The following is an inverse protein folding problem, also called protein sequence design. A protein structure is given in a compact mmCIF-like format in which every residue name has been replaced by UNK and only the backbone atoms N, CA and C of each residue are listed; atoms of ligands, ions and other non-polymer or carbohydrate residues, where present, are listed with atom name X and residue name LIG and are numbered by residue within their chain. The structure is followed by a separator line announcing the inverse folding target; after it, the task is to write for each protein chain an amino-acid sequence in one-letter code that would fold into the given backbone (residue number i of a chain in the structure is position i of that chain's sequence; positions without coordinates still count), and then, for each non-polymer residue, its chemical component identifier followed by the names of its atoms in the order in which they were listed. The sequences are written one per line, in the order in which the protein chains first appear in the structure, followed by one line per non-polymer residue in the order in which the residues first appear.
data_IF_347990406442
#
_entry.id   IF_347990406442
#
_cell.length_a   1.000
_cell.length_b   1.000
_cell.length_c   1.000
_cell.angle_alpha   90.00
_cell.angle_beta   90.00
_cell.angle_gamma   90.00
#
_symmetry.space_group_name_H-M   'P 1'
#
loop_
_entity.id
_entity.type
_entity.pdbx_description
1 polymer ?
#
# COMPACT_ATOMS: atom_id res chain seq x y z
N UNK A 1 -108.56 -63.31 -50.37
CA UNK A 1 -107.84 -64.39 -50.06
C UNK A 1 -106.36 -63.98 -50.40
N UNK A 2 -105.24 -64.05 -50.22
CA UNK A 2 -104.80 -64.27 -48.88
C UNK A 2 -103.08 -63.98 -48.80
N UNK A 3 -102.41 -63.60 -47.53
CA UNK A 3 -100.96 -63.20 -47.64
C UNK A 3 -99.53 -63.66 -47.91
N UNK A 4 -98.73 -63.32 -48.41
CA UNK A 4 -97.41 -64.00 -47.72
C UNK A 4 -96.53 -62.61 -47.78
N UNK A 5 -95.51 -62.92 -46.78
CA UNK A 5 -94.67 -61.44 -46.42
C UNK A 5 -93.32 -62.36 -46.92
N UNK A 6 -92.26 -61.37 -47.10
CA UNK A 6 -90.59 -61.01 -47.34
C UNK A 6 -90.03 -62.13 -46.83
N UNK A 7 -88.97 -62.91 -47.37
CA UNK A 7 -87.50 -63.53 -46.31
C UNK A 7 -86.60 -62.77 -46.87
N UNK A 8 -85.83 -62.24 -46.18
CA UNK A 8 -84.35 -62.17 -46.24
C UNK A 8 -82.50 -63.35 -46.34
N UNK A 9 -81.97 -63.45 -46.95
CA UNK A 9 -81.48 -64.73 -46.26
C UNK A 9 -80.36 -64.59 -45.36
N UNK A 10 -80.01 -65.28 -44.82
CA UNK A 10 -78.65 -65.65 -43.80
C UNK A 10 -77.50 -65.79 -44.01
N UNK A 11 -76.81 -64.79 -43.40
CA UNK A 11 -75.11 -64.83 -43.37
C UNK A 11 -75.07 -66.11 -42.31
N UNK A 12 -73.35 -66.74 -42.83
CA UNK A 12 -72.60 -67.90 -41.98
C UNK A 12 -72.50 -67.10 -40.94
N UNK A 13 -72.80 -67.99 -39.55
CA UNK A 13 -72.42 -67.63 -38.43
C UNK A 13 -70.93 -68.51 -38.09
N UNK A 14 -70.01 -67.69 -37.13
CA UNK A 14 -69.01 -67.58 -36.66
C UNK A 14 -68.99 -69.08 -35.57
N UNK A 15 -68.37 -70.03 -35.75
CA UNK A 15 -68.38 -70.95 -34.76
C UNK A 15 -68.20 -70.38 -32.92
N UNK A 16 -69.38 -70.79 -32.71
CA UNK A 16 -69.08 -70.36 -31.02
C UNK A 16 -67.73 -70.59 -30.14
N UNK A 17 -66.92 -71.14 -31.03
CA UNK A 17 -65.05 -71.60 -30.31
C UNK A 17 -64.43 -70.78 -30.87
N UNK A 18 -64.38 -69.84 -31.65
CA UNK A 18 -63.90 -68.72 -31.99
C UNK A 18 -64.05 -67.58 -31.20
N UNK A 19 -65.33 -67.26 -31.02
CA UNK A 19 -66.27 -66.39 -29.98
C UNK A 19 -65.12 -66.53 -28.42
N UNK A 20 -65.57 -67.63 -28.22
CA UNK A 20 -65.30 -67.62 -26.84
C UNK A 20 -63.44 -67.52 -26.53
N UNK A 21 -62.80 -68.15 -27.43
CA UNK A 21 -61.14 -68.06 -27.83
C UNK A 21 -61.37 -66.19 -27.93
N UNK A 22 -61.35 -65.55 -28.87
CA UNK A 22 -61.43 -64.06 -28.28
C UNK A 22 -62.14 -63.76 -27.26
N UNK A 23 -62.78 -63.75 -26.82
CA UNK A 23 -63.24 -63.48 -25.46
C UNK A 23 -62.03 -63.26 -23.84
N UNK A 24 -61.77 -64.89 -24.21
CA UNK A 24 -60.98 -65.45 -23.05
C UNK A 24 -59.60 -64.43 -23.66
N UNK A 25 -58.92 -64.35 -24.87
CA UNK A 25 -57.70 -63.11 -25.01
C UNK A 25 -57.68 -62.04 -24.97
N UNK A 26 -59.04 -61.31 -24.91
CA UNK A 26 -59.49 -59.97 -24.50
C UNK A 26 -59.47 -59.87 -23.02
N UNK A 27 -60.19 -61.12 -22.04
CA UNK A 27 -59.54 -60.75 -20.57
C UNK A 27 -58.25 -61.20 -20.24
N UNK A 28 -57.51 -62.02 -20.87
CA UNK A 28 -55.94 -62.62 -20.83
C UNK A 28 -55.29 -60.96 -21.01
N UNK A 29 -55.76 -59.94 -21.97
CA UNK A 29 -55.00 -58.49 -22.11
C UNK A 29 -55.47 -57.85 -21.22
N UNK A 30 -56.52 -57.66 -20.76
CA UNK A 30 -57.31 -56.76 -19.45
C UNK A 30 -56.21 -56.67 -18.87
N UNK A 31 -56.10 -58.46 -18.07
CA UNK A 31 -55.62 -59.20 -16.90
C UNK A 31 -54.17 -58.89 -16.67
N UNK A 32 -53.29 -59.26 -18.03
CA UNK A 32 -51.91 -58.46 -18.41
C UNK A 32 -51.58 -57.17 -18.55
N UNK A 33 -52.88 -55.99 -18.87
CA UNK A 33 -52.88 -54.76 -19.27
C UNK A 33 -53.01 -54.08 -17.17
N UNK A 34 -53.85 -54.67 -16.56
CA UNK A 34 -54.32 -54.48 -15.34
C UNK A 34 -53.25 -54.69 -14.73
N UNK A 35 -52.26 -56.10 -14.48
CA UNK A 35 -51.19 -56.22 -13.59
C UNK A 35 -49.92 -55.47 -14.18
N UNK A 36 -49.95 -54.85 -15.66
CA UNK A 36 -48.79 -54.10 -15.81
C UNK A 36 -48.78 -52.66 -15.09
N UNK A 37 -49.97 -52.15 -15.59
CA UNK A 37 -50.86 -51.06 -14.62
C UNK A 37 -50.37 -50.86 -12.99
N UNK A 38 -50.84 -52.09 -12.65
CA UNK A 38 -50.67 -51.94 -10.97
C UNK A 38 -49.03 -51.94 -10.90
N UNK A 39 -48.24 -53.05 -11.47
CA UNK A 39 -46.57 -52.70 -11.43
C UNK A 39 -46.34 -51.13 -11.68
N UNK A 40 -46.93 -50.67 -12.52
CA UNK A 40 -46.70 -48.89 -12.99
C UNK A 40 -46.33 -48.03 -12.00
N UNK A 41 -47.99 -48.14 -11.48
CA UNK A 41 -48.65 -47.48 -10.26
C UNK A 41 -47.27 -47.61 -9.21
N UNK A 42 -47.03 -49.11 -8.94
CA UNK A 42 -46.42 -49.37 -7.80
C UNK A 42 -44.66 -48.84 -7.35
N UNK A 43 -44.19 -48.94 -8.79
CA UNK A 43 -43.23 -48.38 -9.47
C UNK A 43 -42.75 -46.64 -9.68
N UNK A 44 -43.82 -46.25 -10.08
CA UNK A 44 -43.57 -44.71 -10.31
C UNK A 44 -44.74 -43.64 -9.38
N UNK A 45 -44.69 -42.81 -9.26
CA UNK A 45 -45.05 -41.70 -8.13
C UNK A 45 -45.08 -40.21 -9.49
N UNK A 46 -46.00 -39.97 -9.30
CA UNK A 46 -46.44 -38.91 -10.48
C UNK A 46 -47.16 -37.58 -9.36
N UNK A 47 -46.86 -36.20 -9.55
CA UNK A 47 -47.50 -35.14 -9.48
C UNK A 47 -47.61 -34.05 -10.42
N UNK A 48 -48.78 -33.55 -10.44
CA UNK A 48 -49.43 -32.52 -11.39
C UNK A 48 -49.68 -31.15 -11.08
N UNK A 49 -48.67 -30.80 -9.82
CA UNK A 49 -47.85 -29.69 -8.61
C UNK A 49 -47.27 -29.72 -8.70
N UNK A 50 -46.57 -29.47 -10.42
CA UNK A 50 -45.41 -28.99 -10.07
C UNK A 50 -44.94 -27.57 -11.04
N UNK A 51 -43.79 -27.02 -10.61
CA UNK A 51 -43.53 -26.01 -11.68
C UNK A 51 -42.28 -25.63 -11.54
N UNK A 52 -41.63 -25.21 -13.24
CA UNK A 52 -40.34 -24.91 -13.28
C UNK A 52 -39.95 -23.40 -12.51
N UNK A 53 -39.15 -23.18 -11.99
CA UNK A 53 -37.90 -21.72 -11.03
C UNK A 53 -36.61 -22.28 -11.36
N UNK A 54 -36.26 -20.79 -11.63
CA UNK A 54 -34.81 -20.52 -11.67
C UNK A 54 -34.71 -19.23 -10.88
N UNK A 55 -33.03 -18.93 -11.22
CA UNK A 55 -32.73 -18.14 -10.39
C UNK A 55 -32.51 -16.63 -11.06
N UNK A 56 -32.84 -15.77 -10.10
CA UNK A 56 -33.51 -14.40 -10.44
C UNK A 56 -32.04 -13.71 -10.07
N UNK A 57 -31.60 -12.86 -10.84
CA UNK A 57 -30.84 -11.78 -10.51
C UNK A 57 -31.13 -10.65 -10.89
N UNK A 58 -31.14 -9.55 -9.91
CA UNK A 58 -31.50 -8.79 -9.56
C UNK A 58 -30.64 -7.60 -9.85
N UNK A 59 -30.73 -6.79 -11.19
CA UNK A 59 -30.06 -5.74 -11.56
C UNK A 59 -30.31 -4.43 -10.32
N UNK A 60 -29.20 -3.80 -9.43
CA UNK A 60 -29.14 -2.19 -8.98
C UNK A 60 -28.86 -1.10 -9.37
N UNK A 61 -29.19 -0.15 -8.96
CA UNK A 61 -28.06 1.04 -9.16
C UNK A 61 -27.34 1.23 -8.14
N UNK A 62 -26.20 1.56 -8.64
CA UNK A 62 -25.24 1.81 -7.34
C UNK A 62 -24.84 3.62 -7.01
N UNK A 63 -25.43 4.40 -8.14
CA UNK A 63 -25.20 5.61 -8.81
C UNK A 63 -26.71 6.42 -8.52
N UNK A 64 -26.74 7.47 -8.14
CA UNK A 64 -28.28 8.33 -8.49
C UNK A 64 -27.90 9.06 -9.65
N UNK A 65 -29.26 9.15 -10.62
CA UNK A 65 -28.79 9.45 -11.43
C UNK A 65 -30.37 9.39 -12.85
N UNK A 66 -30.63 10.28 -13.55
CA UNK A 66 -31.14 10.06 -14.42
C UNK A 66 -30.78 9.09 -15.59
N UNK A 67 -31.86 8.03 -15.94
CA UNK A 67 -31.12 7.45 -17.02
C UNK A 67 -31.76 8.25 -18.33
N UNK A 68 -30.64 8.11 -19.22
CA UNK A 68 -30.26 8.90 -20.17
C UNK A 68 -30.57 8.05 -21.73
N UNK A 69 -30.07 6.73 -21.59
CA UNK A 69 -30.17 5.76 -22.29
C UNK A 69 -30.89 4.64 -22.19
N UNK A 70 -31.38 3.67 -22.75
CA UNK A 70 -32.21 2.48 -22.09
C UNK A 70 -31.98 1.61 -23.44
N UNK A 71 -30.76 0.51 -23.08
CA UNK A 71 -30.25 -0.19 -24.24
C UNK A 71 -31.21 -1.84 -24.49
N UNK A 72 -31.95 -1.81 -23.74
CA UNK A 72 -31.96 -3.58 -23.28
C UNK A 72 -33.86 -3.62 -22.58
N UNK A 73 -34.89 -3.85 -23.40
CA UNK A 73 -35.86 -3.90 -23.39
C UNK A 73 -36.26 -5.65 -22.41
N UNK A 74 -37.41 -5.46 -21.62
CA UNK A 74 -38.24 -6.77 -21.41
C UNK A 74 -38.10 -7.81 -22.35
N UNK A 75 -37.96 -9.07 -22.12
CA UNK A 75 -38.21 -9.97 -23.00
C UNK A 75 -36.87 -10.22 -23.52
N UNK A 76 -35.58 -9.37 -23.72
CA UNK A 76 -34.53 -9.47 -24.50
C UNK A 76 -33.28 -10.47 -23.92
N UNK A 77 -32.69 -11.43 -24.97
CA UNK A 77 -31.52 -11.73 -23.80
C UNK A 77 -30.25 -11.36 -23.77
N UNK A 78 -29.57 -10.94 -23.05
CA UNK A 78 -28.35 -10.31 -22.23
C UNK A 78 -27.44 -11.30 -21.89
N UNK A 79 -25.63 -10.86 -22.21
CA UNK A 79 -25.07 -11.45 -22.19
C UNK A 79 -24.20 -10.95 -20.94
N UNK A 80 -23.17 -11.63 -20.32
CA UNK A 80 -22.75 -11.06 -19.35
C UNK A 80 -21.69 -9.91 -19.47
N UNK A 81 -21.30 -8.75 -18.82
CA UNK A 81 -20.93 -7.32 -19.55
C UNK A 81 -21.40 -7.00 -20.36
N UNK A 82 -22.72 -6.76 -20.89
CA UNK A 82 -23.87 -6.32 -21.77
C UNK A 82 -23.94 -4.87 -21.28
N UNK A 83 -23.92 -3.75 -21.95
CA UNK A 83 -24.41 -2.50 -21.62
C UNK A 83 -26.33 -2.79 -21.33
N UNK A 84 -27.10 -2.18 -20.35
CA UNK A 84 -28.09 -2.61 -19.87
C UNK A 84 -28.69 -1.21 -20.16
N UNK A 85 -28.16 -0.42 -19.33
CA UNK A 85 -28.89 1.01 -19.29
C UNK A 85 -27.80 2.17 -18.91
N UNK A 86 -27.73 3.33 -19.15
CA UNK A 86 -26.71 4.12 -19.04
C UNK A 86 -27.55 5.52 -17.97
N UNK A 87 -26.89 5.89 -16.85
CA UNK A 87 -27.19 7.19 -16.29
C UNK A 87 -26.68 8.24 -16.63
N UNK A 88 -27.28 9.40 -16.39
CA UNK A 88 -26.56 10.48 -16.89
C UNK A 88 -24.87 10.82 -16.02
N UNK A 89 -24.23 10.78 -16.73
CA UNK A 89 -22.75 10.77 -17.09
C UNK A 89 -22.08 12.04 -16.88
N UNK A 90 -22.55 13.50 -17.41
CA UNK A 90 -21.85 14.87 -17.32
C UNK A 90 -21.68 15.17 -15.73
N UNK A 91 -22.21 14.88 -14.78
CA UNK A 91 -21.89 14.98 -13.48
C UNK A 91 -20.49 14.10 -12.84
N UNK A 92 -21.20 13.03 -13.35
CA UNK A 92 -19.70 12.20 -12.11
C UNK A 92 -17.97 12.79 -13.63
N UNK A 93 -18.48 12.87 -14.64
CA UNK A 93 -17.25 13.08 -15.67
C UNK A 93 -17.07 14.57 -15.16
N UNK A 94 -17.50 15.64 -15.19
CA UNK A 94 -16.59 16.74 -14.03
C UNK A 94 -16.00 16.69 -12.69
N UNK A 95 -17.17 15.49 -11.94
CA UNK A 95 -16.44 15.55 -10.70
C UNK A 95 -14.60 14.71 -10.78
N UNK A 96 -14.88 13.87 -11.66
CA UNK A 96 -13.48 13.09 -12.17
C UNK A 96 -12.29 14.14 -12.28
N UNK A 97 -12.90 15.18 -13.54
CA UNK A 97 -12.36 16.37 -14.15
C UNK A 97 -11.59 16.86 -12.81
N UNK A 98 -12.33 17.51 -11.69
CA UNK A 98 -11.92 18.05 -10.47
C UNK A 98 -11.02 17.26 -10.19
N UNK A 99 -10.97 15.61 -9.40
CA UNK A 99 -10.31 15.49 -8.54
C UNK A 99 -9.53 15.04 -9.45
N UNK A 100 -9.21 14.92 -10.59
CA UNK A 100 -8.16 14.71 -11.27
C UNK A 100 -7.12 16.24 -11.68
N UNK A 101 -7.80 17.16 -11.28
CA UNK A 101 -6.94 18.37 -11.14
C UNK A 101 -5.92 18.66 -10.22
N UNK A 102 -7.02 18.15 -9.19
CA UNK A 102 -6.38 18.27 -7.44
C UNK A 102 -5.33 17.32 -7.34
N UNK A 103 -5.97 16.12 -8.05
CA UNK A 103 -4.65 14.85 -8.01
C UNK A 103 -3.55 16.05 -8.52
N UNK A 104 -3.45 16.76 -9.97
CA UNK A 104 -2.27 17.24 -10.42
C UNK A 104 -1.70 18.57 -9.78
N UNK A 105 -2.19 19.28 -8.91
CA UNK A 105 -2.25 20.13 -8.57
C UNK A 105 -0.74 19.88 -6.74
N UNK A 106 -1.77 18.70 -6.60
CA UNK A 106 -1.06 17.96 -5.35
C UNK A 106 0.26 17.06 -5.60
N UNK A 107 0.28 16.88 -6.78
CA UNK A 107 1.39 16.05 -7.28
C UNK A 107 2.77 17.84 -7.48
N UNK A 108 2.30 18.69 -8.03
CA UNK A 108 2.89 19.34 -8.61
C UNK A 108 3.72 20.10 -7.23
N UNK A 109 2.69 20.00 -5.83
CA UNK A 109 3.14 20.73 -4.78
C UNK A 109 4.18 19.81 -3.98
N UNK A 110 4.21 18.40 -4.13
CA UNK A 110 4.96 17.44 -3.87
C UNK A 110 6.19 17.58 -4.89
N UNK A 111 6.25 18.52 -6.00
CA UNK A 111 7.46 18.08 -6.74
C UNK A 111 8.15 19.00 -6.22
N UNK A 112 7.84 20.41 -5.96
CA UNK A 112 8.11 21.71 -5.43
C UNK A 112 8.82 21.18 -4.21
N UNK A 113 7.83 20.88 -2.92
CA UNK A 113 8.66 20.96 -2.19
C UNK A 113 9.96 19.43 -1.78
N UNK A 114 9.56 18.97 -2.34
CA UNK A 114 10.81 17.78 -3.25
C UNK A 114 12.26 18.36 -3.59
N UNK A 115 12.49 19.54 -4.16
CA UNK A 115 12.95 20.31 -4.90
C UNK A 115 13.93 21.07 -4.22
N UNK A 116 12.70 21.97 -2.96
CA UNK A 116 13.38 22.90 -2.07
C UNK A 116 13.95 22.05 -1.11
N UNK A 117 13.80 20.27 -0.56
CA UNK A 117 14.18 20.03 -0.28
C UNK A 117 15.28 19.70 -0.10
N UNK A 118 15.73 19.02 -1.27
CA UNK A 118 16.78 18.58 -2.26
C UNK A 118 17.84 19.74 -2.37
N UNK A 119 17.58 21.12 -2.12
CA UNK A 119 17.97 22.64 -2.55
C UNK A 119 18.66 22.64 -1.12
N UNK A 120 18.02 22.76 -0.16
CA UNK A 120 18.27 22.99 1.23
C UNK A 120 19.20 21.92 1.71
N UNK A 121 19.37 20.96 1.38
CA UNK A 121 20.31 19.78 1.89
C UNK A 121 21.56 20.25 0.88
N UNK A 122 21.61 20.19 -0.06
CA UNK A 122 22.80 20.77 -0.90
C UNK A 122 23.42 22.36 -0.47
N UNK A 123 22.65 22.82 -0.25
CA UNK A 123 23.29 24.52 0.27
C UNK A 123 23.65 24.12 1.80
N UNK A 124 22.78 23.51 2.79
CA UNK A 124 23.30 22.82 3.88
C UNK A 124 24.87 22.03 3.85
N UNK A 125 24.82 20.89 3.29
CA UNK A 125 25.81 20.38 2.91
C UNK A 125 27.46 21.23 2.38
N UNK A 126 27.02 22.11 1.28
CA UNK A 126 27.88 23.34 1.03
C UNK A 126 28.49 23.74 1.98
N UNK A 127 27.32 24.97 3.21
CA UNK A 127 28.03 25.57 3.86
C UNK A 127 28.78 24.98 5.11
N UNK A 128 28.24 23.48 5.15
CA UNK A 128 28.99 22.07 6.21
C UNK A 128 30.57 22.10 5.90
N UNK A 129 30.82 22.06 4.44
CA UNK A 129 32.04 21.63 3.81
C UNK A 129 32.93 22.81 3.97
N UNK A 130 32.25 23.97 3.76
CA UNK A 130 33.13 25.41 3.72
C UNK A 130 33.23 25.94 5.24
N UNK A 131 32.53 25.27 6.11
CA UNK A 131 33.03 25.70 7.33
C UNK A 131 33.81 24.14 7.77
N UNK A 132 34.17 23.24 7.68
CA UNK A 132 34.98 22.45 8.36
C UNK A 132 36.47 22.90 6.95
N UNK A 133 36.66 23.41 6.14
CA UNK A 133 37.56 23.73 5.58
C UNK A 133 38.01 24.80 6.17
N UNK A 134 37.30 26.08 6.43
CA UNK A 134 38.02 26.88 7.29
C UNK A 134 37.98 26.66 8.90
N UNK A 135 37.21 25.87 9.29
CA UNK A 135 38.20 25.27 10.88
C UNK A 135 39.79 24.28 10.76
N UNK A 136 39.68 23.75 9.55
CA UNK A 136 41.03 23.12 8.89
C UNK A 136 41.61 24.06 8.95
N UNK A 137 41.94 25.03 8.12
CA UNK A 137 42.63 25.89 7.61
C UNK A 137 43.06 26.87 9.29
N UNK A 138 42.73 27.05 10.21
CA UNK A 138 42.89 27.27 11.10
C UNK A 138 43.30 26.75 12.21
N UNK A 139 43.26 25.76 12.23
CA UNK A 139 44.17 24.68 13.10
C UNK A 139 45.28 24.56 12.27
N UNK A 140 45.78 24.18 10.88
CA UNK A 140 46.91 24.25 10.57
C UNK A 140 47.78 25.93 10.70
N UNK A 141 46.94 26.92 10.87
CA UNK A 141 47.76 28.34 11.23
C UNK A 141 47.35 28.11 12.65
N UNK A 142 47.07 27.63 13.69
CA UNK A 142 47.69 27.45 14.99
C UNK A 142 49.34 26.59 15.11
N UNK A 143 49.15 25.59 14.41
CA UNK A 143 50.07 24.32 14.07
C UNK A 143 51.49 25.09 13.72
N UNK A 144 50.89 25.97 12.93
CA UNK A 144 52.60 26.89 12.73
C UNK A 144 52.51 28.05 13.58
N UNK A 145 51.42 28.89 14.08
CA UNK A 145 52.16 29.29 15.25
C UNK A 145 52.88 29.10 16.50
N UNK A 146 52.32 27.44 16.40
CA UNK A 146 53.16 27.02 17.84
C UNK A 146 54.53 26.46 17.30
N UNK A 147 55.12 26.12 15.77
CA UNK A 147 55.76 25.91 15.43
C UNK A 147 57.11 27.25 15.91
N UNK A 148 56.18 28.86 15.33
CA UNK A 148 57.41 29.51 15.44
C UNK A 148 57.29 29.73 17.05
N UNK A 149 56.69 29.77 17.94
CA UNK A 149 56.98 30.06 19.28
C UNK A 149 58.34 28.72 19.66
N UNK A 150 58.02 28.06 19.18
CA UNK A 150 59.13 26.76 19.29
C UNK A 150 60.35 27.25 18.76
N UNK A 151 60.69 27.72 17.61
CA UNK A 151 61.93 28.27 17.12
C UNK A 151 62.14 29.15 17.68
N UNK A 152 61.55 30.20 18.09
CA UNK A 152 61.90 31.63 18.91
C UNK A 152 62.30 31.26 20.41
N UNK A 153 61.79 30.53 21.26
CA UNK A 153 61.98 29.82 22.34
C UNK A 153 63.40 29.55 22.25
N UNK A 154 63.58 28.30 20.80
CA UNK A 154 65.37 27.64 21.21
C UNK A 154 66.17 28.96 20.53
N UNK A 155 66.04 30.14 19.53
CA UNK A 155 66.64 31.51 19.72
C UNK A 155 67.27 32.00 21.14
N UNK A 156 66.01 31.94 21.83
CA UNK A 156 66.01 33.32 23.38
C UNK A 156 67.39 31.79 23.89
N UNK A 157 67.10 31.13 24.21
CA UNK A 157 67.68 30.19 24.83
C UNK A 157 69.27 29.70 24.17
N UNK A 158 69.63 29.99 22.74
CA UNK A 158 70.72 30.26 22.33
C UNK A 158 71.40 31.47 22.84
N UNK A 159 70.70 32.53 22.76
CA UNK A 159 70.96 34.07 23.07
C UNK A 159 71.41 34.01 24.58
N UNK A 160 70.65 33.40 25.60
CA UNK A 160 70.85 33.20 27.25
C UNK A 160 72.06 32.15 27.26
N UNK A 161 72.28 31.32 26.34
CA UNK A 161 73.70 30.32 26.89
C UNK A 161 74.49 31.54 26.40
N UNK A 162 74.53 32.25 25.07
CA UNK A 162 75.93 33.20 24.79
C UNK A 162 75.73 34.02 26.20
N UNK A 163 75.14 34.68 26.23
CA UNK A 163 75.03 35.71 27.69
C UNK A 163 75.74 35.14 28.73
N UNK A 164 75.55 33.45 29.01
CA UNK A 164 76.43 33.22 30.36
C UNK A 164 77.56 32.83 30.19
N UNK A 165 78.18 32.13 29.15
CA UNK A 165 79.32 32.46 28.48
C UNK A 165 79.90 34.14 28.70
N UNK A 166 79.66 35.00 28.20
CA UNK A 166 79.82 36.18 28.63
C UNK A 166 80.44 36.49 29.72
N UNK A 167 79.62 36.16 30.70
CA UNK A 167 79.19 36.54 32.13
C UNK A 167 80.65 35.89 32.25
N UNK A 168 81.18 34.77 32.06
CA UNK A 168 81.93 34.02 32.66
C UNK A 168 83.80 34.84 31.90
N UNK A 169 83.81 35.13 31.19
CA UNK A 169 84.79 36.15 30.09
C UNK A 169 84.59 37.14 31.00
N UNK A 170 83.46 38.03 31.73
CA UNK A 170 83.70 39.00 32.45
C UNK A 170 84.74 39.05 33.95
N UNK A 171 83.85 38.17 34.77
CA UNK A 171 84.30 36.96 35.77
C UNK A 171 86.02 36.79 35.57
N UNK A 172 86.90 36.31 34.51
CA UNK A 172 87.85 36.42 34.36
C UNK A 172 88.56 37.72 34.00
N UNK A 173 87.93 38.59 33.16
CA UNK A 173 88.43 39.90 33.25
C UNK A 173 88.65 40.72 34.46
N UNK A 174 87.45 40.71 35.21
CA UNK A 174 87.64 41.18 36.57
C UNK A 174 88.82 40.75 37.22
N UNK A 175 89.07 39.11 37.19
CA UNK A 175 89.84 38.57 38.08
C UNK A 175 91.38 39.61 37.48
N UNK A 176 91.79 38.98 36.19
CA UNK A 176 92.99 39.77 35.72
C UNK A 176 92.85 41.20 35.93
N UNK A 177 92.30 42.33 35.99
CA UNK A 177 92.05 43.64 36.11
C UNK A 177 92.59 43.68 37.90
N UNK A 178 92.13 42.80 38.36
CA UNK A 178 91.52 42.97 39.98
C UNK A 178 92.92 42.89 40.53
N UNK A 179 94.12 41.85 39.74
CA UNK A 179 95.06 41.38 39.91
C UNK A 179 96.26 42.34 39.53
N UNK A 180 95.90 43.22 38.29
CA UNK A 180 96.89 43.72 37.75
C UNK A 180 97.02 44.93 39.10
N UNK A 181 95.81 45.83 39.27
CA UNK A 181 95.54 46.59 40.07
C UNK A 181 96.40 46.70 41.39
N UNK A 182 96.10 45.37 42.55
CA UNK A 182 96.66 44.74 43.61
C UNK A 182 98.39 44.86 42.97
N UNK A 183 98.78 44.14 41.60
CA UNK A 183 100.42 45.03 41.34
C UNK A 183 100.48 46.20 41.42
N UNK A 184 100.06 46.85 40.70
CA UNK A 184 100.42 48.33 40.69
C UNK A 184 100.13 48.98 42.03
N UNK A 185 99.48 48.96 43.16
CA UNK A 185 99.79 49.20 44.34
C UNK A 185 100.43 48.62 45.18
N UNK A 186 100.73 47.44 45.11
CA UNK A 186 102.10 46.80 45.80
C UNK A 186 103.08 47.93 45.21
N UNK A 187 103.66 47.83 43.90
CA UNK A 187 104.82 48.63 43.15
C UNK A 187 104.79 50.17 43.55
N UNK A 188 103.53 50.69 43.70
CA UNK A 188 103.88 51.99 44.10
C UNK A 188 104.30 52.27 45.50
N UNK A 189 104.08 51.09 46.29
CA UNK A 189 104.87 51.29 48.10
C UNK A 189 105.83 50.75 47.79
N UNK A 190 106.62 49.89 47.08
CA UNK A 190 108.01 49.42 46.88
C UNK A 190 108.44 50.86 45.98
N UNK A 191 108.22 51.55 45.22
CA UNK A 191 108.80 52.79 45.14
C UNK A 191 108.78 54.13 45.85
N UNK A 192 107.99 53.90 47.01
CA UNK A 192 107.65 54.73 47.82
C UNK A 192 109.02 54.74 48.99
N UNK A 193 109.10 53.42 48.98
CA UNK A 193 110.31 52.54 50.52
C UNK A 193 111.58 52.73 49.26
N UNK A 194 111.75 52.85 48.21
CA UNK A 194 113.33 53.02 47.28
C UNK A 194 113.81 51.54 47.09
N UNK A 195 113.01 51.18 46.88
CA UNK A 195 113.35 49.21 46.73
C UNK A 195 113.23 48.69 44.65
N UNK A 196 112.25 50.20 44.49
CA UNK A 196 112.17 49.61 43.02
C UNK A 196 112.12 50.82 41.51
N UNK A 197 112.50 50.49 40.69
CA UNK A 197 112.67 51.76 39.71
C UNK A 197 111.35 52.40 39.29
N UNK A 198 111.14 53.32 38.45
CA UNK A 198 110.00 54.18 37.90
C UNK A 198 109.78 53.65 36.85
N UNK A 199 110.48 52.75 36.03
CA UNK A 199 109.98 52.30 35.11
C UNK A 199 109.23 50.88 34.99
N UNK A 200 109.64 50.62 36.30
CA UNK A 200 108.88 49.08 36.51
C UNK A 200 107.53 49.49 37.16
N UNK A 201 107.15 50.37 38.02
CA UNK A 201 106.18 51.11 38.12
C UNK A 201 105.44 51.43 36.93
N UNK A 202 105.97 52.39 36.14
CA UNK A 202 104.80 52.72 35.01
C UNK A 202 104.85 51.80 33.99
N UNK A 203 105.17 50.40 34.04
CA UNK A 203 104.76 49.71 33.48
C UNK A 203 103.38 48.66 34.16
N UNK A 204 103.47 48.30 35.60
CA UNK A 204 102.13 48.02 35.85
C UNK A 204 101.44 49.37 35.61
N UNK A 205 101.31 50.11 36.16
CA UNK A 205 100.42 51.55 35.43
C UNK A 205 99.66 51.12 34.73
N UNK A 206 100.89 50.76 32.89
CA UNK A 206 100.21 50.59 31.61
C UNK A 206 99.40 49.19 32.03
N UNK A 207 99.86 48.44 32.66
CA UNK A 207 99.24 47.05 32.78
C UNK A 207 97.93 46.94 33.53
N UNK A 208 97.92 47.56 34.61
CA UNK A 208 96.44 48.10 35.41
C UNK A 208 95.47 49.00 34.29
N UNK A 209 95.80 49.66 33.57
CA UNK A 209 95.15 50.66 32.51
C UNK A 209 94.88 49.90 31.47
N UNK A 210 95.85 48.88 30.76
CA UNK A 210 95.41 48.07 29.87
C UNK A 210 94.52 47.13 30.21
N UNK A 211 94.85 46.25 31.78
CA UNK A 211 93.63 45.27 31.65
C UNK A 211 91.93 45.54 32.73
N UNK A 212 92.39 47.13 33.07
CA UNK A 212 91.20 47.95 33.39
C UNK A 212 89.75 48.18 31.68
N UNK A 213 90.92 48.76 30.68
CA UNK A 213 90.17 48.82 29.44
C UNK A 213 89.66 47.33 29.07
N UNK A 214 90.25 46.65 28.89
CA UNK A 214 89.97 44.90 28.85
C UNK A 214 88.69 44.96 29.71
N UNK A 215 88.41 45.04 30.64
CA UNK A 215 87.72 44.87 31.73
C UNK A 215 86.16 45.29 30.92
N UNK A 216 86.27 46.80 31.05
CA UNK A 216 85.46 47.69 30.37
C UNK A 216 84.78 47.20 28.83
N UNK A 217 85.38 46.85 28.02
CA UNK A 217 85.28 46.26 26.64
C UNK A 217 84.44 45.14 26.87
N UNK A 218 84.77 43.97 27.99
CA UNK A 218 84.23 42.69 27.88
C UNK A 218 82.88 43.33 28.62
N UNK A 219 82.43 43.93 29.01
CA UNK A 219 81.60 44.48 30.14
C UNK A 219 80.30 45.04 29.07
N UNK A 220 80.87 45.92 28.41
CA UNK A 220 80.27 47.09 27.43
C UNK A 220 79.17 45.55 26.37
N UNK A 221 80.17 45.17 26.00
CA UNK A 221 79.84 43.08 25.03
C UNK A 221 78.61 42.65 26.02
N UNK A 222 79.06 42.04 27.14
CA UNK A 222 77.62 41.32 28.10
C UNK A 222 76.40 42.86 27.90
N UNK A 223 76.25 43.78 28.28
CA UNK A 223 75.48 44.71 28.50
C UNK A 223 74.54 44.65 26.71
N UNK A 224 75.71 44.86 25.93
CA UNK A 224 74.78 44.44 24.96
C UNK A 224 74.44 43.34 24.47
N UNK A 225 74.81 42.06 24.61
CA UNK A 225 74.06 40.95 24.75
C UNK A 225 73.00 40.78 25.33
N UNK A 226 73.02 41.06 27.00
CA UNK A 226 71.97 41.22 27.25
C UNK A 226 70.69 42.16 27.06
N UNK A 227 70.90 43.20 26.34
CA UNK A 227 69.48 43.60 25.45
C UNK A 227 69.48 43.02 23.77
N UNK A 228 70.44 42.21 23.18
CA UNK A 228 69.46 41.21 22.24
C UNK A 228 68.89 40.08 23.02
N UNK A 229 68.96 39.74 23.66
CA UNK A 229 68.25 38.84 24.75
C UNK A 229 66.74 39.67 24.81
N UNK A 230 66.66 40.54 25.50
CA UNK A 230 65.43 41.55 25.69
C UNK A 230 64.81 41.51 24.55
N UNK A 231 65.49 42.06 23.66
CA UNK A 231 64.97 42.30 21.78
C UNK A 231 64.71 40.52 21.62
N UNK A 232 65.09 39.68 21.90
CA UNK A 232 64.69 38.30 21.55
C UNK A 232 63.49 37.45 22.13
N UNK A 233 63.74 37.90 23.86
CA UNK A 233 62.14 37.55 24.70
C UNK A 233 61.11 38.53 23.96
N UNK A 234 60.95 40.08 23.61
CA UNK A 234 59.89 40.41 23.60
C UNK A 234 59.48 39.70 21.83
N UNK A 235 60.07 39.29 21.04
CA UNK A 235 59.83 38.72 19.98
C UNK A 235 58.90 37.50 19.95
N UNK A 236 59.49 36.20 20.95
CA UNK A 236 58.87 35.25 21.69
C UNK A 236 57.58 35.64 21.87
N UNK A 237 57.57 36.47 23.14
CA UNK A 237 55.94 37.06 23.58
C UNK A 237 55.46 37.62 22.48
N UNK A 238 55.77 37.99 21.57
CA UNK A 238 54.89 38.53 19.99
C UNK A 238 54.49 37.11 19.21
N UNK A 239 55.33 35.65 19.08
CA UNK A 239 55.18 34.75 18.58
C UNK A 239 53.71 34.25 20.05
N UNK A 240 54.15 34.04 20.86
CA UNK A 240 53.05 34.00 21.85
C UNK A 240 51.55 34.31 21.78
N UNK A 241 51.88 35.40 21.34
CA UNK A 241 50.25 36.14 21.21
C UNK A 241 49.96 35.90 19.81
N UNK A 242 50.48 35.54 18.86
CA UNK A 242 49.90 34.73 17.18
C UNK A 242 49.59 33.29 17.63
N UNK A 243 50.11 32.36 18.77
CA UNK A 243 48.89 31.23 19.33
C UNK A 243 47.77 31.19 19.77
N UNK A 244 47.75 32.31 20.45
CA UNK A 244 46.45 32.90 21.14
C UNK A 244 45.38 33.44 20.09
N UNK A 245 45.91 34.37 19.33
CA UNK A 245 44.95 34.53 18.05
C UNK A 245 44.61 33.77 17.21
N UNK A 246 45.33 32.16 16.91
CA UNK A 246 45.18 31.58 16.22
C UNK A 246 43.94 30.45 17.08
N UNK A 247 44.02 30.29 18.13
CA UNK A 247 42.98 29.51 19.06
C UNK A 247 41.79 30.17 18.73
N UNK A 248 41.94 31.80 19.17
CA UNK A 248 40.55 32.00 18.79
C UNK A 248 39.52 32.10 17.41
N UNK A 249 40.54 32.19 16.30
CA UNK A 249 40.32 31.90 14.71
C UNK A 249 39.67 30.84 15.25
N UNK A 250 39.79 29.63 15.85
CA UNK A 250 39.65 27.83 15.73
C UNK A 250 38.18 27.91 16.58
N UNK A 251 38.14 29.05 17.41
CA UNK A 251 36.82 29.32 18.38
C UNK A 251 35.48 29.30 17.32
N UNK A 252 36.10 31.00 16.60
CA UNK A 252 35.15 31.16 15.77
C UNK A 252 34.85 30.46 14.54
N UNK A 253 35.50 29.74 14.06
CA UNK A 253 35.44 28.62 13.28
C UNK A 253 34.55 27.32 13.66
N UNK A 254 34.58 27.14 14.94
CA UNK A 254 33.66 25.87 15.27
C UNK A 254 32.38 26.33 15.58
N UNK A 255 32.10 27.89 15.65
CA UNK A 255 30.93 28.30 15.98
C UNK A 255 30.21 28.66 15.17
N UNK A 256 30.95 28.91 14.11
CA UNK A 256 30.11 28.84 12.72
C UNK A 256 29.99 27.21 12.25
N UNK A 257 30.51 25.85 12.33
CA UNK A 257 30.50 25.46 12.01
C UNK A 257 29.28 24.72 12.89
N UNK A 258 29.19 24.77 14.23
CA UNK A 258 28.10 24.71 15.51
C UNK A 258 26.62 25.26 14.62
N UNK A 259 26.56 25.94 13.88
CA UNK A 259 25.62 26.70 13.57
C UNK A 259 24.90 26.60 12.09
N UNK A 260 25.96 26.03 11.58
CA UNK A 260 25.73 24.99 10.38
C UNK A 260 25.02 23.63 10.42
N UNK A 261 25.26 23.48 11.32
CA UNK A 261 24.98 21.98 12.25
C UNK A 261 23.69 21.97 12.62
N UNK A 262 23.20 23.27 13.49
CA UNK A 262 21.67 23.51 13.83
C UNK A 262 20.73 23.44 12.18
N UNK A 263 21.68 24.29 11.11
CA UNK A 263 20.61 24.59 10.20
C UNK A 263 20.32 23.16 9.93
N UNK A 264 20.67 22.17 10.12
CA UNK A 264 20.75 20.90 9.43
C UNK A 264 19.07 20.55 9.87
N UNK A 265 18.74 21.04 11.06
CA UNK A 265 17.25 20.97 11.59
C UNK A 265 16.19 21.64 10.40
N UNK A 266 16.38 22.05 10.01
CA UNK A 266 15.85 23.08 8.40
C UNK A 266 15.82 22.20 7.68
N UNK A 267 16.46 21.23 7.65
CA UNK A 267 16.72 19.82 6.44
C UNK A 267 15.58 19.42 6.73
N UNK A 268 15.24 18.98 7.81
CA UNK A 268 14.44 17.70 8.52
C UNK A 268 13.19 18.23 8.36
N UNK A 269 12.98 19.73 8.53
CA UNK A 269 11.48 20.25 8.43
C UNK A 269 11.76 20.12 7.19
N UNK A 270 12.01 20.23 6.23
CA UNK A 270 11.63 20.57 4.54
C UNK A 270 11.49 18.96 4.41
N UNK A 271 12.01 17.99 4.68
CA UNK A 271 11.72 16.44 4.80
C UNK A 271 10.49 16.55 4.85
N UNK A 272 10.12 16.60 6.47
CA UNK A 272 8.98 16.23 6.60
C UNK A 272 7.48 17.19 5.79
N UNK A 273 7.81 18.30 5.07
CA UNK A 273 7.19 18.82 4.28
C UNK A 273 6.65 17.92 2.98
N UNK A 274 8.24 17.32 2.01
CA UNK A 274 8.02 16.23 1.69
C UNK A 274 6.90 15.45 2.12
N UNK A 275 6.86 14.72 3.06
CA UNK A 275 6.33 13.68 3.81
C UNK A 275 4.71 14.20 3.15
N UNK A 276 4.22 15.09 4.18
CA UNK A 276 2.98 16.04 3.85
C UNK A 276 2.65 16.10 2.78
N UNK A 277 3.35 16.78 1.81
CA UNK A 277 2.87 16.47 0.26
C UNK A 277 2.53 15.24 -0.18
N UNK A 278 2.99 14.55 -0.41
CA UNK A 278 2.94 12.80 -0.67
C UNK A 278 2.05 12.43 0.03
N UNK A 279 1.52 12.77 1.33
CA UNK A 279 0.54 12.14 1.79
C UNK A 279 -0.96 12.76 0.79
N UNK A 280 -0.85 14.20 0.74
CA UNK A 280 -1.72 14.84 0.17
C UNK A 280 -1.91 14.07 -1.23
N UNK A 281 -1.09 13.95 -2.26
CA UNK A 281 -0.91 12.88 -3.57
C UNK A 281 -1.49 12.15 -3.26
N UNK A 282 -1.27 11.18 -2.17
CA UNK A 282 -2.24 10.21 -2.18
C UNK A 282 -3.68 10.19 -2.10
N UNK A 283 -3.80 11.07 -0.98
CA UNK A 283 -5.28 11.15 -0.73
C UNK A 283 -5.83 11.77 -1.97
N UNK A 284 -5.70 12.67 -2.95
CA UNK A 284 -6.19 13.26 -3.83
C UNK A 284 -6.04 12.41 -5.26
N UNK A 285 -5.33 11.39 -4.93
CA UNK A 285 -5.54 9.64 -6.13
C UNK A 285 -6.28 9.15 -5.17
N UNK A 286 -6.68 9.12 -4.11
CA UNK A 286 -8.02 8.17 -3.70
C UNK A 286 -9.04 8.72 -4.06
N UNK A 287 -8.95 10.20 -3.83
CA UNK A 287 -10.48 10.68 -4.43
C UNK A 287 -10.97 10.89 -5.83
N UNK A 288 -9.71 10.79 -6.45
CA UNK A 288 -10.08 11.06 -8.40
C UNK A 288 -10.18 8.94 -8.42
N UNK A 289 -9.51 8.19 -7.70
CA UNK A 289 -10.26 6.79 -7.94
C UNK A 289 -11.93 6.34 -7.67
N UNK A 290 -12.19 6.90 -6.30
CA UNK A 290 -13.29 7.05 -6.17
C UNK A 290 -14.40 7.78 -7.08
N UNK A 291 -14.06 8.84 -7.79
CA UNK A 291 -14.23 9.48 -8.78
C UNK A 291 -14.45 9.27 -10.41
N UNK A 292 -13.84 8.23 -10.70
CA UNK A 292 -13.82 7.11 -11.51
C UNK A 292 -14.80 5.89 -11.15
N UNK A 293 -14.65 5.51 -10.05
CA UNK A 293 -15.85 4.23 -10.14
C UNK A 293 -16.82 4.64 -9.70
N UNK A 294 -17.27 5.99 -9.53
CA UNK A 294 -18.61 6.04 -9.13
C UNK A 294 -19.17 6.77 -10.78
N UNK A 295 -17.91 7.14 -11.98
CA UNK A 295 -18.01 7.16 -13.28
C UNK A 295 -18.66 5.94 -14.02
N UNK A 296 -17.53 4.73 -13.94
CA UNK A 296 -17.98 3.61 -14.09
C UNK A 296 -19.54 3.11 -13.58
N UNK A 297 -20.01 3.11 -12.72
CA UNK A 297 -21.34 3.01 -12.13
C UNK A 297 -22.51 3.71 -12.75
N UNK A 298 -22.32 4.94 -13.63
CA UNK A 298 -23.40 4.97 -14.44
C UNK A 298 -23.65 4.04 -15.37
N UNK A 299 -23.02 3.46 -15.71
CA UNK A 299 -22.85 2.58 -17.02
C UNK A 299 -23.46 1.15 -15.81
N UNK A 300 -24.68 0.45 -16.42
CA UNK A 300 -25.18 -0.09 -15.72
C UNK A 300 -24.42 -1.90 -16.60
N UNK A 301 -23.89 -2.50 -16.21
CA UNK A 301 -23.69 -4.02 -17.12
C UNK A 301 -24.30 -5.06 -16.59
N UNK A 302 -24.85 -6.28 -17.26
CA UNK A 302 -25.52 -7.02 -16.77
C UNK A 302 -24.50 -8.72 -16.16
N UNK A 303 -24.61 -8.85 -14.99
CA UNK A 303 -23.73 -9.28 -14.15
C UNK A 303 -23.77 -10.65 -14.62
N UNK A 304 -24.28 -11.17 -15.11
CA UNK A 304 -24.35 -12.62 -15.78
C UNK A 304 -25.68 -12.57 -17.25
N UNK A 305 -25.56 -13.98 -17.90
CA UNK A 305 -25.79 -14.03 -18.88
C UNK A 305 -27.18 -14.72 -18.89
N UNK A 306 -28.57 -14.10 -19.86
CA UNK A 306 -29.92 -14.50 -19.09
C UNK A 306 -30.58 -13.93 -20.23
N UNK A 307 -32.27 -13.73 -19.85
CA UNK A 307 -33.40 -13.21 -19.83
C UNK A 307 -33.88 -11.84 -19.05
N UNK A 308 -34.10 -10.78 -19.47
CA UNK A 308 -34.62 -9.62 -18.97
C UNK A 308 -36.02 -10.09 -18.82
N UNK A 309 -36.27 -10.29 -17.45
CA UNK A 309 -37.55 -10.94 -17.07
C UNK A 309 -38.75 -9.55 -16.95
N UNK A 310 -38.04 -8.44 -15.95
CA UNK A 310 -38.86 -7.35 -15.60
C UNK A 310 -37.59 -6.14 -15.54
N UNK A 311 -38.45 -5.21 -16.17
CA UNK A 311 -37.41 -3.88 -16.20
C UNK A 311 -38.69 -3.33 -15.12
N UNK A 312 -37.79 -2.30 -14.37
CA UNK A 312 -38.81 -1.67 -13.19
C UNK A 312 -37.85 -0.29 -13.44
N UNK A 313 -37.32 0.33 -14.36
CA UNK A 313 -36.99 1.64 -14.79
C UNK A 313 -37.60 2.05 -15.85
N UNK A 314 -38.00 3.35 -16.25
CA UNK A 314 -38.26 3.71 -17.76
C UNK A 314 -37.07 5.25 -17.82
N UNK A 315 -36.92 5.72 -19.28
CA UNK A 315 -36.06 6.43 -19.36
C UNK A 315 -36.61 7.71 -19.18
N UNK A 316 -35.53 8.81 -18.63
CA UNK A 316 -35.81 10.19 -18.15
C UNK A 316 -36.13 9.77 -16.31
N UNK A 317 -36.32 8.57 -15.61
CA UNK A 317 -36.51 7.99 -14.58
C UNK A 317 -35.60 8.83 -13.61
N UNK A 318 -35.27 9.00 -12.55
CA UNK A 318 -34.21 9.17 -11.75
C UNK A 318 -33.99 8.31 -10.51
N UNK A 319 -33.25 7.84 -10.56
CA UNK A 319 -32.61 6.38 -9.66
C UNK A 319 -32.23 6.77 -8.54
N UNK A 320 -32.37 5.77 -7.53
CA UNK A 320 -31.48 5.92 -6.39
C UNK A 320 -30.54 4.68 -5.92
N UNK A 321 -29.35 5.06 -5.57
CA UNK A 321 -28.71 3.94 -4.65
C UNK A 321 -29.48 2.68 -4.21
N UNK A 322 -29.35 1.43 -4.57
CA UNK A 322 -30.26 0.05 -4.30
C UNK A 322 -31.22 -0.22 -5.14
N UNK A 323 -32.22 0.79 -5.48
CA UNK A 323 -33.14 0.77 -6.58
C UNK A 323 -32.91 -0.50 -7.46
N UNK A 324 -33.71 -1.79 -7.25
CA UNK A 324 -34.02 -2.01 -8.34
C UNK A 324 -34.16 -1.79 -9.83
N UNK A 325 -33.10 -2.26 -10.73
CA UNK A 325 -33.29 -2.11 -12.39
C UNK A 325 -33.84 -2.34 -13.15
N UNK A 326 -33.77 -4.44 -13.08
CA UNK A 326 -34.36 -4.96 -13.62
C UNK A 326 -33.73 -6.46 -12.97
N UNK A 327 -34.75 -7.76 -13.58
CA UNK A 327 -34.53 -8.88 -13.13
C UNK A 327 -34.16 -9.86 -14.36
N UNK A 328 -32.92 -10.18 -14.68
CA UNK A 328 -32.27 -10.96 -15.60
C UNK A 328 -32.27 -12.64 -14.52
N UNK A 329 -32.98 -13.32 -15.75
CA UNK A 329 -33.26 -15.00 -15.34
C UNK A 329 -32.07 -15.79 -16.62
N UNK A 330 -31.26 -16.30 -15.78
CA UNK A 330 -30.49 -16.98 -16.28
C UNK A 330 -31.47 -18.56 -17.08
N UNK A 331 -31.00 -18.97 -18.43
CA UNK A 331 -32.26 -20.03 -18.99
C UNK A 331 -31.52 -21.40 -18.75
N UNK A 332 -30.10 -21.43 -19.00
CA UNK A 332 -29.42 -22.71 -18.46
C UNK A 332 -29.08 -23.22 -17.20
N UNK A 333 -29.90 -22.37 -16.20
CA UNK A 333 -29.86 -22.74 -14.89
C UNK A 333 -31.42 -22.77 -14.01
N UNK A 334 -32.10 -23.94 -14.18
CA UNK A 334 -33.53 -23.85 -14.26
C UNK A 334 -33.47 -25.57 -13.64
N UNK A 335 -34.84 -25.54 -12.63
CA UNK A 335 -34.77 -26.85 -12.00
C UNK A 335 -36.78 -26.67 -12.05
N UNK A 336 -37.27 -28.24 -11.77
CA UNK A 336 -38.66 -28.24 -11.43
C UNK A 336 -38.55 -28.41 -10.05
N UNK A 337 -39.58 -27.53 -9.32
CA UNK A 337 -40.23 -27.80 -8.06
C UNK A 337 -41.62 -28.74 -8.04
N UNK A 338 -41.42 -30.12 -7.75
CA UNK A 338 -42.69 -30.84 -7.64
C UNK A 338 -43.32 -31.12 -6.35
N UNK A 339 -44.44 -30.09 -6.26
CA UNK A 339 -44.91 -30.88 -4.78
C UNK A 339 -46.09 -32.14 -4.38
N UNK A 340 -45.10 -33.06 -4.11
CA UNK A 340 -46.11 -34.46 -3.93
C UNK A 340 -46.78 -34.61 -2.81
N UNK A 341 -47.44 -35.54 -2.36
CA UNK A 341 -48.34 -35.50 -1.38
C UNK A 341 -47.40 -36.50 0.16
N UNK A 342 -47.42 -36.04 0.89
CA UNK A 342 -46.52 -36.34 2.11
C UNK A 342 -46.80 -38.48 1.89
N UNK A 343 -48.02 -38.56 1.73
CA UNK A 343 -47.99 -40.27 1.27
C UNK A 343 -47.29 -40.66 0.49
N UNK A 344 -47.09 -39.86 -0.50
CA UNK A 344 -46.21 -40.22 -2.26
C UNK A 344 -44.77 -40.23 -1.84
N UNK A 345 -44.55 -39.14 -0.23
CA UNK A 345 -42.91 -39.57 -0.33
C UNK A 345 -41.89 -40.44 0.21
N UNK A 346 -43.03 -41.59 0.58
CA UNK A 346 -42.23 -42.62 1.37
C UNK A 346 -41.33 -43.24 1.28
N UNK A 347 -41.24 -43.72 -0.33
CA UNK A 347 -40.15 -44.05 -1.04
C UNK A 347 -39.41 -43.50 -2.22
N UNK A 348 -39.52 -42.45 -1.95
CA UNK A 348 -38.69 -40.83 -2.71
C UNK A 348 -37.49 -40.63 -2.41
N UNK A 349 -36.49 -40.66 -2.83
CA UNK A 349 -35.27 -40.58 -2.15
C UNK A 349 -33.94 -39.37 -3.12
N UNK A 350 -33.60 -38.55 -2.84
CA UNK A 350 -32.25 -37.83 -3.60
C UNK A 350 -31.36 -39.05 -4.90
N UNK A 351 -31.62 -38.81 -5.88
CA UNK A 351 -30.76 -39.67 -7.01
C UNK A 351 -31.78 -40.74 -7.48
N UNK A 352 -32.99 -40.33 -7.06
CA UNK A 352 -33.79 -41.18 -8.13
C UNK A 352 -34.05 -41.02 -9.41
N UNK A 353 -33.97 -41.43 -10.28
CA UNK A 353 -34.63 -40.87 -11.83
C UNK A 353 -35.79 -40.18 -11.82
N UNK A 354 -36.22 -38.77 -12.41
CA UNK A 354 -37.70 -38.00 -12.45
C UNK A 354 -37.73 -37.99 -13.94
N UNK A 355 -38.54 -38.12 -14.90
CA UNK A 355 -39.19 -37.56 -15.84
C UNK A 355 -40.51 -36.50 -15.66
N UNK A 356 -40.68 -35.60 -16.30
CA UNK A 356 -40.47 -34.33 -16.07
C UNK A 356 -41.45 -33.97 -17.65
N UNK A 357 -43.01 -33.84 -17.52
CA UNK A 357 -43.36 -33.13 -19.00
C UNK A 357 -43.88 -32.06 -18.76
N UNK A 358 -43.68 -30.99 -19.14
CA UNK A 358 -44.16 -29.02 -19.37
C UNK A 358 -45.39 -29.01 -20.50
N UNK A 359 -46.37 -28.81 -19.94
CA UNK A 359 -47.32 -28.98 -20.84
C UNK A 359 -47.26 -27.80 -22.35
N UNK A 360 -46.54 -26.54 -21.96
CA UNK A 360 -45.81 -25.70 -23.19
C UNK A 360 -45.58 -26.47 -23.89
N UNK A 361 -44.89 -27.97 -24.05
CA UNK A 361 -44.14 -28.72 -24.64
C UNK A 361 -45.13 -30.02 -24.97
N UNK A 362 -46.07 -30.07 -25.36
CA UNK A 362 -46.64 -31.08 -25.67
C UNK A 362 -46.13 -32.55 -26.31
N UNK A 363 -45.69 -33.65 -26.11
CA UNK A 363 -45.24 -35.15 -26.73
C UNK A 363 -43.38 -35.12 -26.37
N UNK A 364 -42.60 -33.98 -25.71
CA UNK A 364 -41.77 -33.93 -25.08
C UNK A 364 -41.53 -34.77 -23.46
N UNK A 365 -40.42 -34.91 -23.46
CA UNK A 365 -40.28 -35.61 -21.79
C UNK A 365 -38.71 -35.11 -21.32
N UNK A 366 -38.52 -34.68 -20.65
CA UNK A 366 -37.24 -34.14 -19.60
C UNK A 366 -36.97 -35.04 -18.58
N UNK A 367 -35.45 -35.41 -18.72
CA UNK A 367 -35.02 -36.66 -17.72
C UNK A 367 -34.46 -35.88 -16.80
N UNK A 368 -34.23 -35.77 -15.55
CA UNK A 368 -33.67 -34.95 -14.40
C UNK A 368 -33.58 -36.02 -13.36
N UNK A 369 -33.07 -35.83 -11.74
CA UNK A 369 -32.97 -36.51 -10.91
C UNK A 369 -33.33 -35.93 -9.65
N UNK A 370 -33.97 -36.45 -8.50
CA UNK A 370 -34.55 -35.88 -7.79
C UNK A 370 -33.46 -35.19 -6.89
N UNK A 371 -33.36 -34.31 -6.68
CA UNK A 371 -31.82 -33.22 -5.84
C UNK A 371 -32.08 -33.19 -4.54
N UNK A 372 -33.19 -32.51 -4.07
CA UNK A 372 -33.59 -32.54 -2.40
C UNK A 372 -34.78 -32.42 -2.14
N UNK A 373 -35.44 -32.87 -1.43
CA UNK A 373 -36.66 -32.61 -0.24
C UNK A 373 -36.66 -31.89 0.08
N UNK A 374 -38.05 -31.00 0.38
CA UNK A 374 -38.14 -30.07 1.65
C UNK A 374 -38.28 -30.22 2.60
N UNK A 375 -37.04 -29.49 3.91
CA UNK A 375 -37.48 -29.82 4.82
C UNK A 375 -38.83 -29.86 6.12
N UNK A 376 -40.09 -28.87 5.37
CA UNK A 376 -41.05 -28.25 5.86
C UNK A 376 -42.32 -28.42 3.97
N UNK A 377 -43.43 -28.29 4.96
CA UNK A 377 -43.99 -28.37 3.77
C UNK A 377 -44.68 -26.61 3.17
N UNK A 378 -45.49 -26.95 2.12
CA UNK A 378 -45.53 -25.60 1.53
C UNK A 378 -46.36 -24.56 2.31
N UNK A 379 -47.30 -25.39 2.80
CA UNK A 379 -48.23 -24.57 4.13
C UNK A 379 -47.26 -23.73 5.02
N UNK A 380 -46.50 -24.54 6.02
CA UNK A 380 -45.35 -24.01 6.84
C UNK A 380 -44.81 -22.83 6.33
N UNK A 381 -44.67 -22.58 5.30
CA UNK A 381 -43.31 -22.05 4.77
C UNK A 381 -44.37 -20.12 4.08
N UNK A 382 -45.77 -20.15 4.19
CA UNK A 382 -46.30 -19.54 3.28
C UNK A 382 -46.45 -18.14 4.51
N UNK A 383 -46.57 -17.25 3.79
CA UNK A 383 -46.63 -15.56 4.94
C UNK A 383 -48.06 -15.88 5.63
N UNK A 384 -49.13 -16.57 4.50
CA UNK A 384 -50.67 -16.87 5.47
C UNK A 384 -50.35 -18.04 6.21
N UNK A 385 -50.12 -19.13 6.92
CA UNK A 385 -50.38 -20.43 6.89
C UNK A 385 -52.30 -20.51 6.80
N UNK A 386 -52.91 -21.95 6.25
CA UNK A 386 -54.04 -21.75 6.81
C UNK A 386 -53.93 -22.65 7.80
N UNK A 387 -54.73 -21.84 8.90
CA UNK A 387 -55.01 -22.43 10.34
C UNK A 387 -56.35 -23.32 9.90
N UNK A 388 -56.39 -24.32 10.58
CA UNK A 388 -57.52 -25.12 10.80
C UNK A 388 -57.97 -24.88 11.94
N UNK A 389 -58.90 -23.86 11.77
CA UNK A 389 -59.72 -23.52 13.65
C UNK A 389 -60.39 -24.75 13.95
N UNK A 390 -60.37 -24.95 14.99
CA UNK A 390 -60.86 -25.77 15.99
C UNK A 390 -62.91 -26.18 15.81
N UNK A 391 -62.88 -27.16 14.62
CA UNK A 391 -64.15 -27.73 14.46
C UNK A 391 -64.16 -28.19 13.01
N UNK A 392 -63.15 -28.25 11.78
CA UNK A 392 -63.12 -29.29 10.42
C UNK A 392 -62.49 -30.53 10.90
N UNK A 393 -62.89 -31.24 10.79
CA UNK A 393 -62.35 -32.51 11.21
C UNK A 393 -61.79 -33.41 9.36
N UNK A 394 -61.87 -32.30 8.53
CA UNK A 394 -61.08 -32.80 7.13
C UNK A 394 -59.70 -33.12 7.19
N UNK A 395 -59.23 -34.30 7.13
CA UNK A 395 -57.56 -33.99 7.15
C UNK A 395 -56.95 -33.90 5.58
N UNK A 396 -56.29 -32.37 5.58
CA UNK A 396 -55.64 -31.74 4.35
C UNK A 396 -54.71 -32.42 4.23
N UNK A 397 -54.73 -33.00 2.83
CA UNK A 397 -53.01 -33.54 2.55
C UNK A 397 -52.39 -32.39 1.94
N UNK A 398 -51.09 -32.35 3.22
CA UNK A 398 -49.99 -31.73 2.71
C UNK A 398 -48.91 -31.94 1.91
N UNK A 399 -48.82 -31.13 1.01
CA UNK A 399 -47.14 -31.24 -0.12
C UNK A 399 -46.29 -31.08 0.27
N UNK A 400 -45.03 -31.49 -0.24
CA UNK A 400 -44.02 -31.32 0.08
C UNK A 400 -43.29 -30.97 -1.09
N UNK A 401 -42.46 -29.81 -1.30
CA UNK A 401 -41.95 -29.47 -2.35
C UNK A 401 -40.77 -30.60 -2.65
N UNK A 402 -40.42 -31.21 -3.20
CA UNK A 402 -39.15 -31.99 -3.94
C UNK A 402 -38.14 -30.91 -5.03
N UNK A 403 -37.14 -30.50 -5.13
CA UNK A 403 -36.08 -30.15 -6.35
C UNK A 403 -35.74 -31.44 -6.66
N UNK A 404 -36.17 -31.05 -8.59
CA UNK A 404 -35.39 -32.01 -9.50
C UNK A 404 -34.98 -31.22 -10.46
N UNK A 405 -33.59 -31.68 -10.01
CA UNK A 405 -32.48 -31.12 -11.55
C UNK A 405 -32.74 -31.81 -12.71
N UNK A 406 -32.75 -31.19 -13.65
CA UNK A 406 -33.06 -31.80 -15.52
C UNK A 406 -31.81 -31.47 -15.76
N UNK A 407 -31.81 -32.76 -16.77
CA UNK A 407 -30.21 -32.62 -17.95
C UNK A 407 -30.05 -31.67 -18.83
N UNK A 408 -28.87 -30.14 -18.27
CA UNK A 408 -29.22 -29.32 -19.37
C UNK A 408 -28.78 -29.61 -20.69
N UNK A 409 -28.64 -30.72 -21.06
CA UNK A 409 -28.75 -31.37 -22.69
C UNK A 409 -30.02 -31.57 -23.19
N UNK A 410 -30.91 -31.20 -22.09
CA UNK A 410 -32.34 -32.12 -23.13
C UNK A 410 -33.12 -30.28 -23.12
N UNK A 411 -32.75 -29.13 -22.55
CA UNK A 411 -33.59 -27.97 -22.63
C UNK A 411 -32.91 -26.99 -23.47
N UNK A 412 -33.09 -26.00 -23.93
CA UNK A 412 -32.23 -25.24 -24.71
C UNK A 412 -32.87 -24.41 -26.07
N UNK A 413 -32.52 -24.28 -27.03
CA UNK A 413 -33.12 -24.05 -27.95
C UNK A 413 -33.53 -25.22 -28.83
N UNK A 414 -34.63 -25.54 -29.38
CA UNK A 414 -35.84 -25.02 -29.74
C UNK A 414 -36.78 -25.16 -28.01
N UNK A 415 -36.23 -26.02 -27.32
CA UNK A 415 -37.56 -26.23 -25.63
C UNK A 415 -36.78 -25.33 -24.37
N UNK A 416 -37.03 -24.02 -24.80
CA UNK A 416 -36.37 -23.21 -23.73
C UNK A 416 -37.01 -22.89 -22.71
N UNK A 417 -37.11 -23.64 -21.53
CA UNK A 417 -37.63 -23.38 -20.38
C UNK A 417 -37.62 -21.88 -19.47
N UNK A 418 -38.70 -21.44 -19.03
CA UNK A 418 -39.44 -20.33 -18.31
C UNK A 418 -39.30 -21.03 -17.15
N UNK A 419 -39.03 -20.10 -16.05
CA UNK A 419 -39.70 -19.52 -14.63
C UNK A 419 -40.89 -19.46 -14.88
N UNK A 420 -42.39 -20.15 -13.82
CA UNK A 420 -43.78 -20.36 -14.01
C UNK A 420 -44.29 -21.10 -14.42
N UNK A 421 -43.44 -21.80 -15.43
CA UNK A 421 -44.02 -23.01 -16.05
C UNK A 421 -44.31 -24.21 -15.74
N UNK A 422 -45.76 -24.68 -15.81
CA UNK A 422 -46.11 -25.97 -15.08
C UNK A 422 -46.06 -27.04 -15.58
N UNK A 423 -45.28 -28.36 -15.05
CA UNK A 423 -45.10 -29.90 -15.40
C UNK A 423 -45.49 -30.50 -14.67
N UNK A 424 -45.76 -31.63 -15.13
CA UNK A 424 -46.26 -32.94 -14.67
C UNK A 424 -44.57 -33.87 -14.41
N UNK A 425 -44.38 -34.42 -13.19
CA UNK A 425 -43.18 -35.00 -13.17
C UNK A 425 -43.67 -36.40 -12.59
N UNK A 426 -43.07 -36.97 -12.73
CA UNK A 426 -43.16 -38.53 -12.38
C UNK A 426 -41.74 -39.39 -12.17
N UNK A 427 -41.64 -39.77 -10.72
CA UNK A 427 -40.74 -40.35 -10.15
C UNK A 427 -40.20 -41.79 -10.14
N UNK A 428 -39.29 -42.02 -10.88
CA UNK A 428 -39.42 -43.69 -11.00
C UNK A 428 -39.18 -44.15 -9.12
N UNK A 429 -39.67 -44.88 -8.51
CA UNK A 429 -39.29 -45.40 -6.87
C UNK A 429 -38.95 -46.82 -6.60
N UNK A 430 -39.02 -47.55 -7.72
CA UNK A 430 -38.64 -49.02 -8.04
C UNK A 430 -38.30 -49.43 -9.05
#
# INVERSE_FOLDING_TARGET
MGGSPFRFPSRPGLSRRLLTGLAVLVALAAIGYGVHAWFYSLAHVSTDDAYVEGTVATLSAKVVGYVVDLLVDENRPVKRGELVLRIDRRDYEAKRDQARAAAAVAAASFQSARSDADLARETTRAQADEARASLESARVAEQSAHAGVDEARATVEAKRAAVAAMRADVAGARSSSTQAVREKDRMRRLVQDGYVSQREFDQADSSAETSGAAFDAVQRRLTQAEREVQQTEAQLAGRVLAVAQARQRIAEARATLARVESQRHQVTLKEAEVGRAQARVTETQADLAYAELQLQHTEVLAPIDGMVAKKSVELGQMVQVGQPLMAIVPLHDVWVVANFKETQLARVKPGMPAVVHIDTFSGQSFHGAVDSISAGTGARFSLLPPENATGNWVKVVQRVPVKIRLDPREFGNPHTLRAGMSAVVTIKVK
#
